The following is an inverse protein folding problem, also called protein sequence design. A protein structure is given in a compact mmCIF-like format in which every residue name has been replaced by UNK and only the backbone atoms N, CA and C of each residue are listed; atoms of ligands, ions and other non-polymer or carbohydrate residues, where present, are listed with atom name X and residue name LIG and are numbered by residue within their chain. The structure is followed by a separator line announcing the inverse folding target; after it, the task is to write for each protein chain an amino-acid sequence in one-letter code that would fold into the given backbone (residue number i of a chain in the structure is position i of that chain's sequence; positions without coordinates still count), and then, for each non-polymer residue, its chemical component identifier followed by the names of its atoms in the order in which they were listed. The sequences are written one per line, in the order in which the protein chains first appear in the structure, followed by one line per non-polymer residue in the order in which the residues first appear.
data_IF_365507356017
#
_entry.id   IF_365507356017
#
_cell.length_a   1.000
_cell.length_b   1.000
_cell.length_c   1.000
_cell.angle_alpha   90.00
_cell.angle_beta   90.00
_cell.angle_gamma   90.00
#
_symmetry.space_group_name_H-M   'P 1'
#
loop_
_entity.id
_entity.type
_entity.pdbx_description
1 polymer ?
#
# COMPACT_ATOMS: atom_id res chain seq x y z
N UNK A 1 24.37 -24.48 9.76
CA UNK A 1 23.08 -24.80 8.54
C UNK A 1 22.81 -23.75 7.64
N UNK A 2 23.04 -23.29 6.25
CA UNK A 2 22.08 -21.79 5.60
C UNK A 2 21.33 -22.51 5.24
N UNK A 3 19.89 -22.25 6.01
CA UNK A 3 18.81 -22.75 5.37
C UNK A 3 18.05 -21.63 4.25
N UNK A 4 18.18 -22.07 3.38
CA UNK A 4 18.45 -21.35 2.12
C UNK A 4 16.44 -21.14 2.25
N UNK A 5 16.18 -19.68 2.01
CA UNK A 5 14.29 -19.93 2.27
C UNK A 5 13.47 -20.12 1.15
N UNK A 6 12.76 -21.30 1.48
CA UNK A 6 11.63 -20.99 0.60
C UNK A 6 11.64 -20.39 -0.88
N UNK A 7 11.76 -20.75 -2.10
CA UNK A 7 11.32 -19.96 -3.29
C UNK A 7 10.29 -19.56 -3.10
N UNK A 8 9.34 -19.76 -2.89
CA UNK A 8 7.39 -19.59 -2.29
C UNK A 8 7.45 -18.33 -1.68
N UNK A 9 8.56 -17.97 -0.17
CA UNK A 9 8.36 -17.33 0.55
C UNK A 9 8.75 -15.88 -0.08
N UNK A 10 10.61 -16.54 -0.73
CA UNK A 10 11.06 -15.36 -1.54
C UNK A 10 10.07 -14.41 -2.63
N UNK A 11 8.83 -15.01 -3.41
CA UNK A 11 8.18 -14.56 -4.15
C UNK A 11 6.50 -14.13 -3.54
N UNK A 12 6.57 -14.38 -2.38
CA UNK A 12 5.30 -14.44 -1.63
C UNK A 12 5.43 -12.50 -1.16
N UNK A 13 6.59 -12.65 -0.35
CA UNK A 13 7.05 -11.25 0.02
C UNK A 13 7.67 -10.55 -0.95
N UNK A 14 8.16 -10.89 -1.97
CA UNK A 14 7.82 -9.86 -2.80
C UNK A 14 7.07 -9.06 -3.76
N UNK A 15 5.85 -9.78 -4.10
CA UNK A 15 4.96 -9.56 -4.57
C UNK A 15 4.05 -8.84 -3.50
N UNK A 16 3.74 -8.67 -2.13
CA UNK A 16 3.20 -8.24 -0.90
C UNK A 16 3.66 -6.70 -0.79
N UNK A 17 5.37 -7.19 -1.25
CA UNK A 17 5.82 -5.59 -1.26
C UNK A 17 5.57 -4.67 -1.84
N UNK A 18 5.91 -5.23 -3.43
CA UNK A 18 5.55 -4.79 -4.85
C UNK A 18 4.19 -4.33 -4.95
N UNK A 19 3.20 -4.78 -4.79
CA UNK A 19 2.28 -4.62 -4.56
C UNK A 19 1.70 -3.43 -3.77
N UNK A 20 1.98 -3.20 -2.46
CA UNK A 20 2.33 -2.48 -1.12
C UNK A 20 2.71 -0.97 -1.71
N UNK A 21 4.24 -1.43 -2.45
CA UNK A 21 4.58 0.20 -3.20
C UNK A 21 3.85 0.75 -4.44
N UNK A 22 3.42 -0.22 -5.10
CA UNK A 22 2.35 0.29 -6.47
C UNK A 22 0.81 1.06 -5.61
N UNK A 23 0.50 0.00 -5.15
CA UNK A 23 -0.96 0.37 -4.43
C UNK A 23 -0.69 1.94 -3.35
N UNK A 24 0.66 1.95 -2.99
CA UNK A 24 0.79 3.53 -2.04
C UNK A 24 0.68 4.20 -2.84
N UNK A 25 2.01 4.28 -4.31
CA UNK A 25 1.81 5.17 -5.50
C UNK A 25 -0.15 5.97 -5.53
N UNK A 26 -0.75 4.91 -6.70
CA UNK A 26 -1.75 5.06 -6.59
C UNK A 26 -2.64 5.75 -5.46
N UNK A 27 -2.42 5.25 -4.49
CA UNK A 27 -3.93 6.14 -3.59
C UNK A 27 -3.01 7.33 -3.28
N UNK A 28 -1.59 7.79 -2.94
CA UNK A 28 -0.87 9.09 -3.01
C UNK A 28 -1.12 9.97 -4.11
N UNK A 29 -1.41 9.67 -5.40
CA UNK A 29 -1.57 10.49 -6.52
C UNK A 29 -3.37 10.61 -6.88
N UNK A 30 -3.98 9.77 -5.94
CA UNK A 30 -5.39 10.19 -6.33
C UNK A 30 -5.68 10.81 -5.36
N UNK A 31 -5.42 10.65 -3.82
CA UNK A 31 -5.53 11.92 -2.48
C UNK A 31 -4.99 13.00 -2.99
N UNK A 32 -3.76 13.42 -4.09
CA UNK A 32 -3.26 14.54 -4.29
C UNK A 32 -3.93 15.11 -5.18
N UNK A 33 -4.73 14.12 -6.11
CA UNK A 33 -5.57 14.98 -7.25
C UNK A 33 -7.04 15.29 -6.38
N UNK A 34 -7.81 14.92 -5.79
CA UNK A 34 -8.93 14.86 -4.79
C UNK A 34 -8.95 15.90 -4.03
N UNK A 35 -7.39 16.29 -3.89
CA UNK A 35 -7.18 18.17 -2.82
C UNK A 35 -7.40 18.97 -3.22
N UNK A 36 -6.83 18.77 -4.69
CA UNK A 36 -6.85 19.72 -6.09
C UNK A 36 -7.46 20.01 -6.42
N UNK A 37 -8.48 19.26 -6.91
CA UNK A 37 -10.01 19.49 -7.81
C UNK A 37 -11.04 20.08 -6.33
N UNK A 38 -11.50 21.41 -7.22
CA UNK A 38 -12.37 21.75 -6.21
C UNK A 38 -13.80 21.38 -6.10
N UNK A 39 -13.69 20.64 -7.41
CA UNK A 39 -14.76 20.08 -7.27
C UNK A 39 -15.22 18.32 -6.25
N UNK A 40 -14.42 17.85 -6.32
CA UNK A 40 -13.98 17.19 -5.15
C UNK A 40 -14.49 17.35 -3.67
N UNK A 41 -14.76 18.71 -2.97
CA UNK A 41 -15.04 19.05 -2.08
C UNK A 41 -16.21 19.16 -1.53
N UNK A 42 -16.67 18.25 -1.36
CA UNK A 42 -18.25 17.60 -1.22
C UNK A 42 -17.95 16.32 -0.31
N UNK A 43 -19.01 16.27 0.76
CA UNK A 43 -19.06 15.22 2.02
C UNK A 43 -18.41 14.06 1.62
N UNK A 44 -18.75 13.41 -0.19
CA UNK A 44 -18.41 12.04 -0.48
C UNK A 44 -16.87 11.62 -0.44
N UNK A 45 -16.34 13.06 -1.08
CA UNK A 45 -14.89 13.62 -1.64
C UNK A 45 -14.12 13.34 -0.48
N UNK A 46 -14.69 13.83 0.98
CA UNK A 46 -13.69 13.67 1.97
C UNK A 46 -13.82 12.14 2.60
N UNK A 47 -14.73 11.83 2.59
CA UNK A 47 -15.02 10.34 2.76
C UNK A 47 -14.08 9.73 1.84
N UNK A 48 -14.01 9.84 0.52
CA UNK A 48 -13.12 8.74 -0.34
C UNK A 48 -11.76 9.10 -0.14
N UNK A 49 -11.13 10.21 0.42
CA UNK A 49 -9.87 10.81 0.76
C UNK A 49 -9.20 9.82 1.90
N UNK A 50 -10.16 10.25 2.80
CA UNK A 50 -10.12 9.04 4.43
C UNK A 50 -9.54 8.02 4.20
N UNK A 51 -10.85 7.11 3.18
CA UNK A 51 -10.60 5.71 2.80
C UNK A 51 -9.18 5.70 2.13
N UNK A 52 -8.97 6.28 1.00
CA UNK A 52 -7.07 5.90 0.56
C UNK A 52 -6.20 6.55 1.61
N UNK A 53 -6.26 7.52 2.71
CA UNK A 53 -5.76 7.35 3.63
C UNK A 53 -5.20 6.15 4.76
N UNK A 54 -6.35 5.37 5.00
CA UNK A 54 -6.51 4.57 5.44
C UNK A 54 -6.00 3.36 4.76
N UNK A 55 -5.85 3.19 3.15
CA UNK A 55 -5.77 2.06 2.30
C UNK A 55 -3.96 2.10 2.11
N UNK A 56 -3.42 3.48 2.26
CA UNK A 56 -1.53 4.19 2.29
C UNK A 56 -1.59 3.60 3.54
N UNK A 57 -1.93 2.92 4.99
CA UNK A 57 -1.53 2.96 5.82
C UNK A 57 -1.34 1.19 5.65
N UNK A 58 -2.48 0.55 5.52
CA UNK A 58 -2.46 -0.84 5.39
C UNK A 58 -1.37 -1.35 4.17
N UNK A 59 -1.17 -0.42 3.43
CA UNK A 59 -0.32 -0.75 2.17
C UNK A 59 1.56 -0.74 2.98
N UNK A 60 1.18 -0.05 3.74
CA UNK A 60 2.58 0.66 4.50
C UNK A 60 2.78 -0.70 5.67
N UNK A 61 1.78 -0.85 6.01
CA UNK A 61 2.30 -2.09 6.95
C UNK A 61 2.75 -3.46 6.00
N UNK A 62 1.88 -3.31 5.05
CA UNK A 62 2.09 -4.53 4.45
C UNK A 62 3.71 -4.53 3.88
N UNK A 63 3.97 -3.26 3.52
CA UNK A 63 5.87 -3.22 2.81
C UNK A 63 6.46 -3.48 3.99
N UNK A 64 6.68 -2.80 5.10
CA UNK A 64 7.21 -2.55 6.55
C UNK A 64 7.42 -4.11 7.32
N UNK A 65 6.03 -4.84 7.58
CA UNK A 65 5.93 -6.22 8.20
C UNK A 65 5.42 -6.63 7.62
N UNK A 66 4.25 -7.15 6.76
CA UNK A 66 3.92 -8.49 6.26
C UNK A 66 4.85 -9.16 4.91
N UNK A 67 5.75 -7.84 4.34
CA UNK A 67 6.54 -8.82 3.66
C UNK A 67 7.69 -9.19 3.68
N UNK A 68 8.58 -8.46 4.94
CA UNK A 68 9.42 -8.98 5.69
C UNK A 68 9.56 -10.15 6.29
N UNK A 69 7.97 -9.97 7.15
CA UNK A 69 7.93 -11.07 8.08
C UNK A 69 7.47 -12.51 7.01
N UNK A 70 7.39 -12.48 5.67
CA UNK A 70 7.02 -13.77 4.73
C UNK A 70 8.24 -13.88 4.26
N UNK A 71 9.20 -13.06 4.28
CA UNK A 71 10.95 -13.52 3.84
C UNK A 71 11.57 -13.93 4.63
N UNK A 72 11.60 -13.83 6.26
CA UNK A 72 12.58 -13.75 6.92
C UNK A 72 11.90 -15.36 7.80
#
# INVERSE_FOLDING_TARGET
MVVGLPIDQIIGGSVIIGLGLFGSMVNITVIVMMLKLSINRHAFGYICVIHLIADTYELLISIFWSGPATIM
#
